data_IF_076349323224
#
_entry.id   IF_076349323224
#
_cell.length_a   1.000
_cell.length_b   1.000
_cell.length_c   1.000
_cell.angle_alpha   90.00
_cell.angle_beta   90.00
_cell.angle_gamma   90.00
#
_symmetry.space_group_name_H-M   'P 1'
#
loop_
_entity.id
_entity.type
_entity.pdbx_description
1 polymer ?
#
# COMPACT_ATOMS: atom_id res chain seq x y z
N UNK A 1 53.50 29.10 -30.29
CA UNK A 1 52.31 29.57 -30.90
C UNK A 1 51.42 28.36 -30.36
N UNK A 2 50.76 29.04 -29.42
CA UNK A 2 49.94 28.68 -28.58
C UNK A 2 48.07 28.26 -28.74
N UNK A 3 47.98 27.29 -28.98
CA UNK A 3 46.20 27.15 -28.43
C UNK A 3 45.33 26.40 -27.76
N UNK A 4 45.62 27.33 -26.75
CA UNK A 4 44.11 27.20 -26.06
C UNK A 4 43.27 26.73 -26.28
N UNK A 5 42.44 25.13 -26.14
CA UNK A 5 41.00 25.22 -26.02
C UNK A 5 39.87 25.68 -24.85
N UNK A 6 39.72 26.43 -25.25
CA UNK A 6 38.43 27.10 -24.26
C UNK A 6 37.39 25.85 -23.63
N UNK A 7 37.52 26.12 -22.17
CA UNK A 7 36.39 25.18 -21.37
C UNK A 7 35.34 26.06 -21.67
N UNK A 8 34.13 25.32 -22.21
CA UNK A 8 32.70 26.11 -21.79
C UNK A 8 32.13 25.51 -20.63
N UNK A 9 32.09 26.50 -19.78
CA UNK A 9 31.12 26.33 -18.80
C UNK A 9 29.93 27.17 -19.12
N UNK A 10 28.81 25.90 -18.73
CA UNK A 10 27.45 26.64 -19.65
C UNK A 10 26.52 26.15 -17.75
N UNK A 11 26.87 26.92 -16.98
CA UNK A 11 25.51 27.49 -16.36
C UNK A 11 24.34 26.17 -15.54
N UNK A 12 24.46 26.40 -14.27
CA UNK A 12 23.46 25.52 -13.31
C UNK A 12 22.00 26.17 -13.80
N UNK A 13 21.03 25.54 -14.02
CA UNK A 13 19.84 25.84 -14.43
C UNK A 13 19.10 25.81 -12.81
N UNK A 14 18.53 26.79 -12.00
CA UNK A 14 18.82 26.59 -10.75
C UNK A 14 16.72 25.72 -10.71
N UNK A 15 16.86 24.76 -9.76
CA UNK A 15 15.61 24.17 -9.54
C UNK A 15 14.57 25.47 -8.80
N UNK A 16 13.97 25.23 -9.84
CA UNK A 16 12.66 26.01 -8.98
C UNK A 16 12.46 25.00 -8.21
N UNK A 17 11.84 25.25 -6.83
CA UNK A 17 10.90 24.79 -5.96
C UNK A 17 9.62 25.36 -6.49
N UNK A 18 8.18 24.34 -6.89
CA UNK A 18 7.24 24.34 -7.13
C UNK A 18 7.07 23.56 -5.95
N UNK A 19 6.23 24.22 -4.94
CA UNK A 19 5.27 23.36 -4.28
C UNK A 19 4.11 22.95 -4.11
N UNK A 20 3.47 21.90 -4.19
CA UNK A 20 1.80 21.24 -4.02
C UNK A 20 1.43 20.89 -5.25
N UNK A 21 0.26 20.20 -5.09
CA UNK A 21 -1.11 19.65 -4.68
C UNK A 21 -1.59 18.26 -4.93
N UNK A 22 -1.90 17.11 -4.24
CA UNK A 22 -2.64 15.81 -3.68
C UNK A 22 -3.71 16.11 -4.81
N UNK A 23 -3.55 14.95 -5.57
CA UNK A 23 -4.60 14.60 -6.21
C UNK A 23 -5.14 13.72 -6.20
N UNK A 24 -6.34 14.51 -5.68
CA UNK A 24 -7.94 14.27 -4.71
C UNK A 24 -8.78 13.12 -5.64
N UNK A 25 -9.52 12.03 -5.49
CA UNK A 25 -10.48 11.59 -5.35
C UNK A 25 -11.60 11.27 -4.21
N UNK A 26 -12.28 11.79 -4.72
CA UNK A 26 -13.45 11.85 -3.96
C UNK A 26 -14.41 10.43 -3.72
N UNK A 27 -14.84 9.93 -2.40
CA UNK A 27 -15.81 8.67 -2.12
C UNK A 27 -16.94 9.26 -1.98
N UNK A 28 -18.27 8.31 -2.48
CA UNK A 28 -19.16 8.29 -2.59
C UNK A 28 -20.11 7.33 -1.42
N UNK A 29 -19.82 7.74 -0.35
CA UNK A 29 -20.93 6.82 0.73
C UNK A 29 -22.35 7.69 0.90
N UNK A 30 -23.40 6.81 0.69
CA UNK A 30 -24.73 7.12 1.19
C UNK A 30 -25.06 6.79 2.14
N UNK A 31 -25.44 7.93 3.27
CA UNK A 31 -25.70 7.64 4.97
C UNK A 31 -26.85 6.86 4.79
N UNK A 32 -27.00 6.19 5.71
CA UNK A 32 -28.77 5.90 6.23
C UNK A 32 -28.12 5.91 7.92
N UNK A 33 -28.25 6.83 8.51
CA UNK A 33 -27.93 7.21 10.21
C UNK A 33 -29.79 7.29 10.35
N UNK A 34 -30.44 6.62 11.15
CA UNK A 34 -31.56 6.58 11.72
C UNK A 34 -31.80 5.44 13.12
N UNK A 35 -31.65 6.48 14.32
CA UNK A 35 -31.57 6.17 15.18
C UNK A 35 -30.67 5.72 16.54
N UNK A 36 -30.40 6.33 17.40
CA UNK A 36 -30.84 7.23 18.33
C UNK A 36 -30.40 6.58 19.82
N UNK A 37 -29.84 7.62 20.78
CA UNK A 37 -30.09 7.79 21.85
C UNK A 37 -30.06 6.40 23.44
N UNK A 38 -28.57 6.50 23.58
CA UNK A 38 -29.01 6.35 25.48
C UNK A 38 -30.05 5.45 26.01
N UNK A 39 -29.37 4.74 26.75
CA UNK A 39 -30.10 3.84 27.91
C UNK A 39 -29.37 2.93 28.72
N UNK A 40 -28.84 3.40 29.91
CA UNK A 40 -28.34 2.67 30.88
C UNK A 40 -29.13 1.66 31.49
N UNK A 41 -29.39 0.52 31.47
CA UNK A 41 -30.14 -0.49 32.63
C UNK A 41 -29.31 -1.25 32.99
N UNK A 42 -29.14 -1.75 34.70
CA UNK A 42 -28.27 -2.36 34.98
C UNK A 42 -29.92 -3.11 35.63
N UNK A 43 -29.85 -4.26 35.39
CA UNK A 43 -30.25 -5.99 36.14
C UNK A 43 -30.35 -6.81 35.68
N UNK A 44 -30.26 -7.61 36.71
CA UNK A 44 -30.62 -9.02 36.21
C UNK A 44 -30.70 -10.22 35.30
N UNK A 45 -29.22 -11.31 35.89
CA UNK A 45 -29.89 -12.34 36.35
C UNK A 45 -30.11 -12.99 35.40
N UNK A 46 -29.06 -14.04 34.74
CA UNK A 46 -28.99 -15.39 34.09
C UNK A 46 -29.44 -16.19 32.83
N UNK A 47 -28.94 -15.99 31.94
CA UNK A 47 -28.81 -17.66 30.89
C UNK A 47 -27.63 -17.53 30.39
N UNK A 48 -26.77 -18.13 30.30
CA UNK A 48 -25.52 -17.95 29.45
C UNK A 48 -25.92 -18.54 27.82
N UNK A 49 -26.07 -17.40 27.26
CA UNK A 49 -26.35 -17.70 25.84
C UNK A 49 -25.20 -17.05 25.38
N UNK A 50 -24.36 -17.34 25.17
CA UNK A 50 -22.53 -17.14 24.53
C UNK A 50 -23.14 -16.52 22.94
N UNK A 51 -24.03 -15.67 22.93
CA UNK A 51 -24.18 -14.60 21.49
C UNK A 51 -22.54 -13.72 21.46
N UNK A 52 -21.61 -14.77 20.80
CA UNK A 52 -20.45 -14.30 20.36
C UNK A 52 -20.53 -13.00 19.49
N UNK A 53 -20.78 -12.12 19.76
CA UNK A 53 -19.91 -10.67 19.61
C UNK A 53 -18.54 -10.92 18.75
N UNK A 54 -18.39 -11.83 17.77
CA UNK A 54 -17.33 -11.87 16.78
C UNK A 54 -17.28 -10.40 16.38
N UNK A 55 -16.36 -9.85 17.21
CA UNK A 55 -15.65 -8.70 16.76
C UNK A 55 -14.09 -10.22 16.62
N UNK A 56 -14.19 -10.19 15.69
CA UNK A 56 -13.02 -11.50 15.71
C UNK A 56 -11.85 -10.64 15.25
N UNK A 57 -11.19 -9.80 15.78
CA UNK A 57 -9.81 -9.43 15.00
C UNK A 57 -8.66 -10.35 15.13
N UNK A 58 -8.50 -10.44 13.90
CA UNK A 58 -7.99 -11.31 12.83
C UNK A 58 -6.56 -11.29 13.66
N UNK A 59 -6.05 -12.59 14.04
CA UNK A 59 -4.64 -12.61 14.59
C UNK A 59 -3.75 -12.75 13.28
N UNK A 60 -2.40 -12.04 13.78
CA UNK A 60 -1.15 -12.10 12.67
C UNK A 60 -0.95 -13.13 11.86
N UNK A 61 -1.49 -14.54 12.78
CA UNK A 61 -1.29 -15.54 12.31
C UNK A 61 -1.88 -16.08 10.80
N UNK A 62 -3.15 -15.60 11.20
CA UNK A 62 -4.33 -15.64 10.26
C UNK A 62 -3.99 -14.90 9.39
N UNK A 63 -3.79 -13.55 9.25
CA UNK A 63 -3.45 -12.81 8.69
C UNK A 63 -2.68 -12.90 7.62
N UNK A 64 -1.49 -13.18 8.09
CA UNK A 64 -0.67 -14.20 7.30
C UNK A 64 -1.13 -15.55 6.16
N UNK A 65 -1.82 -16.14 6.95
CA UNK A 65 -2.35 -17.19 6.09
C UNK A 65 -3.25 -16.54 4.73
N UNK A 66 -3.97 -15.03 5.09
CA UNK A 66 -4.54 -15.03 3.94
C UNK A 66 -3.88 -13.84 3.25
N UNK A 67 -2.84 -13.42 3.48
CA UNK A 67 -1.61 -12.89 2.76
C UNK A 67 -1.21 -13.92 1.63
N UNK A 68 -0.62 -14.66 2.32
CA UNK A 68 0.29 -15.63 0.99
C UNK A 68 -0.75 -15.92 -0.38
N UNK A 69 0.42 -15.81 -1.29
CA UNK A 69 0.44 -15.53 -2.69
C UNK A 69 0.20 -14.46 -3.25
N UNK A 70 -0.76 -14.28 -4.72
CA UNK A 70 0.12 -13.48 -5.65
C UNK A 70 -1.18 -12.34 -5.74
N UNK A 71 -1.05 -10.42 -5.28
CA UNK A 71 -1.91 -9.72 -5.63
C UNK A 71 -1.47 -8.86 -6.98
N UNK A 72 -2.69 -8.11 -7.12
CA UNK A 72 -2.66 -7.73 -8.04
C UNK A 72 -2.56 -5.89 -7.92
N UNK A 73 -1.12 -4.95 -8.11
CA UNK A 73 -2.07 -3.46 -7.64
C UNK A 73 -1.60 -2.57 -8.72
N UNK A 74 -2.60 -1.96 -9.29
CA UNK A 74 -2.70 -0.93 -10.16
C UNK A 74 -2.74 0.64 -9.35
N UNK A 75 -1.74 1.68 -10.28
CA UNK A 75 -1.71 2.40 -9.29
C UNK A 75 -0.61 3.59 -9.35
N UNK A 76 -0.76 4.75 -9.01
CA UNK A 76 0.31 5.41 -9.25
C UNK A 76 1.52 5.62 -8.32
N UNK A 77 2.81 5.12 -8.53
CA UNK A 77 4.14 4.65 -7.96
C UNK A 77 5.28 4.61 -8.59
N UNK A 78 6.17 4.38 -7.54
CA UNK A 78 7.79 4.80 -7.83
C UNK A 78 8.62 5.75 -7.81
N UNK A 79 9.23 6.07 -8.39
CA UNK A 79 10.53 7.15 -7.98
C UNK A 79 9.97 8.61 -8.28
N UNK A 80 9.07 9.08 -6.97
CA UNK A 80 8.32 10.83 -7.32
C UNK A 80 7.32 10.23 -7.75
N UNK A 81 6.41 8.78 -8.20
CA UNK A 81 5.20 9.20 -7.74
C UNK A 81 4.45 9.68 -9.11
N UNK A 82 4.78 9.54 -10.25
CA UNK A 82 4.63 10.94 -11.14
C UNK A 82 3.79 9.55 -12.46
N UNK A 83 4.18 8.66 -12.27
CA UNK A 83 3.65 7.23 -13.38
C UNK A 83 2.71 6.29 -12.62
N UNK A 84 1.87 6.01 -13.57
CA UNK A 84 0.62 5.14 -13.47
C UNK A 84 1.46 4.20 -13.44
N UNK A 85 1.06 2.62 -12.89
CA UNK A 85 1.96 1.56 -12.51
C UNK A 85 1.25 0.31 -12.29
N UNK A 86 1.60 -0.74 -12.99
CA UNK A 86 0.92 -2.22 -12.92
C UNK A 86 2.02 -2.52 -12.30
N UNK A 87 1.67 -3.93 -11.19
CA UNK A 87 2.40 -5.14 -11.13
C UNK A 87 1.79 -6.01 -10.03
N UNK A 88 2.80 -7.18 -9.80
CA UNK A 88 2.09 -8.12 -8.60
C UNK A 88 3.14 -8.24 -7.71
N UNK A 89 2.72 -8.66 -6.51
CA UNK A 89 3.18 -8.73 -5.34
C UNK A 89 2.80 -9.97 -4.84
N UNK A 90 3.87 -10.85 -4.85
CA UNK A 90 3.82 -12.75 -4.04
C UNK A 90 4.77 -12.60 -2.81
N UNK A 91 3.55 -13.06 -2.29
CA UNK A 91 4.01 -13.52 -0.35
C UNK A 91 4.33 -15.03 -0.59
N UNK A 92 5.26 -14.91 0.36
CA UNK A 92 5.80 -16.45 0.46
C UNK A 92 5.43 -16.97 1.74
N UNK A 93 5.42 -18.30 1.89
CA UNK A 93 5.72 -18.87 3.66
C UNK A 93 6.81 -17.89 4.41
N UNK A 94 7.53 -18.29 4.29
CA UNK A 94 9.40 -17.74 4.48
C UNK A 94 9.19 -16.16 4.73
N UNK A 95 8.77 -15.74 4.43
CA UNK A 95 8.47 -14.36 5.16
C UNK A 95 9.37 -13.55 4.21
N UNK A 96 8.90 -14.46 2.80
CA UNK A 96 9.66 -13.48 1.57
C UNK A 96 8.65 -12.54 0.69
N UNK A 97 8.53 -11.59 0.21
CA UNK A 97 7.36 -10.85 -0.50
C UNK A 97 8.12 -10.60 -1.93
N UNK A 98 7.76 -11.05 -3.23
CA UNK A 98 8.38 -10.14 -4.69
C UNK A 98 7.55 -9.20 -5.26
N UNK A 99 8.16 -7.90 -5.69
CA UNK A 99 7.18 -7.10 -6.06
C UNK A 99 7.78 -7.06 -7.62
N UNK A 100 6.56 -7.35 -8.53
CA UNK A 100 7.13 -7.27 -10.15
C UNK A 100 6.13 -6.27 -10.75
N UNK A 101 6.57 -5.01 -11.11
CA UNK A 101 6.13 -3.92 -11.78
C UNK A 101 6.54 -3.11 -12.42
N UNK A 102 5.66 -2.35 -13.53
CA UNK A 102 6.08 -1.71 -14.46
C UNK A 102 5.36 -0.18 -14.81
N UNK A 103 5.81 1.16 -15.07
CA UNK A 103 5.42 2.04 -15.31
C UNK A 103 4.43 1.50 -16.68
N UNK A 104 3.79 2.59 -16.81
CA UNK A 104 2.10 2.34 -18.14
C UNK A 104 3.25 3.80 -18.14
N UNK A 105 3.36 3.96 -19.80
CA UNK A 105 3.78 4.85 -20.42
C UNK A 105 2.85 6.14 -20.84
N UNK A 106 2.60 7.53 -21.55
CA UNK A 106 1.94 8.11 -21.81
C UNK A 106 0.79 7.47 -23.35
N UNK A 107 1.27 6.91 -23.69
CA UNK A 107 0.98 5.72 -25.13
C UNK A 107 0.21 4.90 -24.73
N UNK A 108 0.38 4.57 -23.41
CA UNK A 108 -0.40 3.13 -23.14
C UNK A 108 1.28 2.16 -23.23
N UNK A 109 2.11 2.08 -23.71
CA UNK A 109 3.58 1.05 -23.61
C UNK A 109 3.68 0.79 -22.63
N UNK A 110 4.36 -0.39 -21.97
CA UNK A 110 4.81 -0.48 -20.67
C UNK A 110 6.50 -0.27 -20.78
N UNK A 111 6.67 0.06 -20.04
CA UNK A 111 7.97 0.51 -19.41
C UNK A 111 8.50 -1.04 -19.38
N UNK A 112 10.16 -0.41 -18.48
CA UNK A 112 11.05 -1.51 -17.98
C UNK A 112 10.10 -2.04 -16.95
N UNK A 113 9.86 -3.22 -16.90
CA UNK A 113 10.11 -4.12 -15.72
C UNK A 113 11.10 -4.46 -14.58
N UNK A 114 10.28 -3.66 -13.49
CA UNK A 114 11.22 -3.82 -12.35
C UNK A 114 10.66 -4.88 -11.17
N UNK A 115 11.62 -5.87 -10.37
CA UNK A 115 11.57 -6.71 -9.56
C UNK A 115 12.49 -6.19 -8.41
N UNK A 116 11.95 -6.30 -7.49
CA UNK A 116 11.82 -6.37 -6.52
C UNK A 116 11.91 -7.11 -4.84
N UNK A 117 13.24 -7.86 -4.31
CA UNK A 117 12.42 -8.79 -2.88
C UNK A 117 12.36 -8.10 -1.88
N UNK A 118 11.91 -8.48 -0.74
CA UNK A 118 11.20 -7.88 -0.14
C UNK A 118 11.52 -8.92 1.53
N UNK A 119 11.01 -8.31 2.76
CA UNK A 119 11.10 -9.69 3.80
C UNK A 119 10.11 -8.74 4.14
N UNK A 120 9.09 -9.33 4.73
CA UNK A 120 7.63 -8.71 5.31
C UNK A 120 7.40 -9.07 6.91
N UNK A 121 6.79 -8.42 7.32
CA UNK A 121 5.95 -8.89 8.75
C UNK A 121 4.96 -8.69 8.86
N UNK A 122 3.88 -9.12 9.90
CA UNK A 122 2.47 -8.94 9.85
C UNK A 122 2.60 -8.38 11.72
N UNK A 123 1.68 -8.04 12.00
CA UNK A 123 1.20 -7.93 13.21
C UNK A 123 -0.07 -7.39 13.68
N UNK A 124 -1.05 -7.39 14.62
CA UNK A 124 -2.45 -7.05 15.12
C UNK A 124 -2.64 -5.88 13.89
N UNK A 125 -2.21 -4.90 13.74
CA UNK A 125 -3.00 -3.88 12.52
C UNK A 125 -1.77 -2.94 11.20
N UNK A 126 -0.67 -3.99 11.27
CA UNK A 126 0.65 -2.89 10.52
C UNK A 126 1.01 -4.45 10.00
N UNK A 127 1.27 -3.85 8.41
CA UNK A 127 2.25 -4.55 7.81
C UNK A 127 3.43 -3.94 7.24
N UNK A 128 4.74 -4.35 7.23
CA UNK A 128 5.85 -3.73 7.27
C UNK A 128 6.91 -4.23 6.26
N UNK A 129 7.32 -3.88 5.51
CA UNK A 129 8.58 -4.11 4.32
C UNK A 129 9.67 -4.01 4.87
N UNK A 130 10.54 -4.60 5.18
CA UNK A 130 12.54 -4.61 4.97
C UNK A 130 12.90 -5.22 3.82
N UNK A 131 14.60 -4.87 4.50
CA UNK A 131 15.57 -5.52 3.77
C UNK A 131 15.03 -5.93 2.08
N UNK A 132 14.93 -5.04 1.42
CA UNK A 132 14.78 -4.70 -0.23
C UNK A 132 15.83 -5.00 -0.61
N UNK A 133 15.69 -5.90 -1.92
CA UNK A 133 16.72 -5.83 -2.47
C UNK A 133 17.33 -4.63 -3.83
N UNK A 134 18.77 -4.60 -3.29
CA UNK A 134 19.23 -3.17 -3.79
C UNK A 134 18.93 -2.03 -5.26
N UNK A 135 18.38 -3.45 -5.85
CA UNK A 135 17.40 -2.27 -7.21
C UNK A 135 16.28 -2.72 -7.55
N UNK A 136 15.61 -1.67 -7.90
CA UNK A 136 15.30 -0.58 -7.92
C UNK A 136 15.37 0.02 -6.10
N UNK A 137 16.37 0.88 -6.26
CA UNK A 137 15.96 1.53 -4.81
C UNK A 137 15.20 1.56 -4.27
N UNK A 138 14.52 0.85 -2.78
CA UNK A 138 13.53 0.90 -2.47
C UNK A 138 13.50 1.43 -0.45
N UNK A 139 12.41 2.34 -0.46
CA UNK A 139 12.47 2.75 1.14
C UNK A 139 11.46 1.08 1.58
N UNK A 140 12.29 0.94 3.22
CA UNK A 140 11.17 0.48 4.20
C UNK A 140 10.36 1.26 4.60
N UNK A 141 9.21 0.30 5.16
CA UNK A 141 7.83 1.10 5.67
C UNK A 141 6.73 -0.03 5.79
N UNK A 142 6.44 0.65 6.94
CA UNK A 142 4.91 -0.20 8.00
C UNK A 142 3.82 0.65 7.24
N UNK A 143 2.67 -0.23 7.58
CA UNK A 143 1.41 0.45 6.57
C UNK A 143 0.24 -0.23 7.35
N UNK A 144 -0.57 0.57 7.98
CA UNK A 144 -2.15 -0.39 8.01
C UNK A 144 -2.69 -1.21 7.29
N UNK A 145 -3.13 -2.18 7.65
CA UNK A 145 -3.62 -3.15 6.11
C UNK A 145 -5.43 -3.74 6.88
N UNK A 146 -5.78 -3.65 5.98
CA UNK A 146 -7.34 -4.44 6.06
C UNK A 146 -7.85 -5.31 4.70
N UNK A 147 -8.24 -6.17 5.48
CA UNK A 147 -9.04 -7.20 4.82
C UNK A 147 -10.41 -6.95 4.16
N UNK A 148 -10.73 -7.33 3.24
CA UNK A 148 -11.81 -7.32 2.02
C UNK A 148 -12.41 -7.50 1.61
N UNK A 149 -13.90 -8.08 1.30
CA UNK A 149 -14.28 -9.05 -0.14
C UNK A 149 -13.92 -10.80 0.50
N UNK A 150 -14.25 -11.12 1.70
CA UNK A 150 -13.37 -12.12 2.04
C UNK A 150 -12.15 -12.87 2.01
N UNK A 151 -11.34 -11.81 2.20
CA UNK A 151 -10.07 -11.82 1.74
C UNK A 151 -9.32 -11.51 0.70
N UNK A 152 -10.06 -11.24 -0.41
CA UNK A 152 -9.99 -11.15 -1.88
C UNK A 152 -9.96 -9.95 -2.43
N UNK A 153 -9.67 -9.14 -1.04
CA UNK A 153 -9.33 -7.40 -1.53
C UNK A 153 -7.94 -6.98 -0.43
N UNK A 154 -6.97 -6.53 -0.34
CA UNK A 154 -6.21 -5.94 0.27
C UNK A 154 -5.90 -4.21 0.10
N UNK A 155 -6.75 -3.66 1.13
CA UNK A 155 -6.02 -1.98 1.37
C UNK A 155 -5.27 -2.33 2.09
N UNK A 156 -4.17 -1.42 1.57
CA UNK A 156 -2.78 -0.78 2.92
C UNK A 156 -3.06 0.45 2.80
N UNK A 157 -2.61 1.18 3.73
CA UNK A 157 -2.40 2.92 4.00
C UNK A 157 -1.30 3.26 4.76
N UNK A 158 -0.91 4.33 4.44
CA UNK A 158 0.63 5.05 4.95
C UNK A 158 -0.23 5.71 6.30
N UNK A 159 1.15 6.36 6.70
CA UNK A 159 0.88 7.04 8.26
C UNK A 159 0.23 7.86 8.18
N UNK A 160 0.01 8.94 6.62
CA UNK A 160 -0.56 9.86 5.78
C UNK A 160 -1.88 9.89 4.91
N UNK A 161 -2.44 8.71 5.57
CA UNK A 161 -3.69 8.37 5.22
C UNK A 161 -3.91 8.16 3.63
N UNK A 162 -2.54 7.83 3.16
CA UNK A 162 -2.79 7.69 1.62
C UNK A 162 -3.34 6.14 1.48
N UNK A 163 -4.05 5.33 0.39
CA UNK A 163 -4.25 3.81 0.46
C UNK A 163 -3.69 3.59 -0.63
N UNK A 164 -3.84 1.94 -0.94
CA UNK A 164 -3.60 1.59 -2.39
C UNK A 164 -4.59 -0.10 -1.91
N UNK A 165 -5.08 -0.18 -2.85
CA UNK A 165 -5.81 -1.53 -3.00
C UNK A 165 -5.29 -2.40 -4.06
N UNK A 166 -5.24 -3.35 -3.63
CA UNK A 166 -4.45 -4.96 -4.10
C UNK A 166 -5.44 -6.01 -3.76
N UNK A 167 -5.65 -6.82 -4.90
CA UNK A 167 -6.43 -7.92 -5.87
C UNK A 167 -5.90 -9.17 -5.62
N UNK A 168 -6.72 -10.02 -4.82
CA UNK A 168 -5.96 -11.26 -4.95
C UNK A 168 -6.04 -11.88 -6.46
N UNK A 169 -4.89 -13.15 -6.67
CA UNK A 169 -5.19 -13.23 -8.06
C UNK A 169 -5.13 -14.84 -7.81
N UNK A 170 -6.59 -15.49 -8.25
CA UNK A 170 -6.67 -16.71 -8.22
C UNK A 170 -6.28 -17.68 -9.27
#
# INVERSE_FOLDING_TARGET
MTKRRKINKKSKAASKETNFKYGLIILIIIIVAAGGILALTLHNTGDGNNNSNNNSTITPNEAKKHLLGTWRWEGYGGYGGKYHQIGTWTFYENDSMVSIFQGVLPNGELGSKNIVWWHYSINETLICFDNASDFPPSEPGCYTYEFLEDYLHLRVTDSKGNSADWYKVE
#
